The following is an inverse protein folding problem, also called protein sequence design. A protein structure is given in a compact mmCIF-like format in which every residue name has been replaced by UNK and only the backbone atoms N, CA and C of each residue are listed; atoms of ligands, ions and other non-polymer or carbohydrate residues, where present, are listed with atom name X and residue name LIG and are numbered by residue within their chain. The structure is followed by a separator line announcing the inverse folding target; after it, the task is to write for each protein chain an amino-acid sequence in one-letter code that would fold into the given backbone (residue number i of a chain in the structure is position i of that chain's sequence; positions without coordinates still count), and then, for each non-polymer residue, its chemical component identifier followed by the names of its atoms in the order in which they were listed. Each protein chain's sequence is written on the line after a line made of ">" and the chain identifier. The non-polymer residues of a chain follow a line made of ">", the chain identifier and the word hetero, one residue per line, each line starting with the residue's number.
data_IF_387985109948
#
_entry.id   IF_387985109948
#
_cell.length_a   1.000
_cell.length_b   1.000
_cell.length_c   1.000
_cell.angle_alpha   90.00
_cell.angle_beta   90.00
_cell.angle_gamma   90.00
#
_symmetry.space_group_name_H-M   'P 1'
#
loop_
_entity.id
_entity.type
_entity.pdbx_description
1 polymer ?
#
# COMPACT_ATOMS: atom_id res chain seq x y z
N UNK A 1 11.59 -8.85 -18.79
CA UNK A 1 10.93 -7.53 -18.22
C UNK A 1 11.69 -6.56 -17.41
N UNK A 2 11.52 -5.63 -17.45
CA UNK A 2 12.49 -4.47 -16.20
C UNK A 2 11.81 -4.65 -14.63
N UNK A 3 12.36 -5.18 -14.11
CA UNK A 3 11.60 -5.43 -13.05
C UNK A 3 11.88 -4.03 -11.77
N UNK A 4 12.94 -3.18 -11.88
CA UNK A 4 13.37 -2.35 -11.21
C UNK A 4 12.37 -1.01 -12.15
N UNK A 5 11.78 -1.07 -13.18
CA UNK A 5 10.66 -0.31 -13.53
C UNK A 5 9.28 -0.46 -12.95
N UNK A 6 9.07 -1.67 -13.28
CA UNK A 6 7.92 -1.94 -11.72
C UNK A 6 8.14 -1.76 -10.16
N UNK A 7 8.74 -1.78 -9.75
CA UNK A 7 9.26 -2.06 -8.61
C UNK A 7 9.50 -0.16 -8.47
N UNK A 8 9.46 0.80 -9.02
CA UNK A 8 9.39 1.97 -8.82
C UNK A 8 7.85 2.68 -9.28
N UNK A 9 7.59 1.88 -9.93
CA UNK A 9 5.75 2.40 -10.42
C UNK A 9 4.94 2.26 -8.99
N UNK A 10 5.46 0.31 -8.14
CA UNK A 10 4.62 0.18 -7.18
C UNK A 10 4.75 1.06 -6.39
N UNK A 11 6.65 1.94 -6.17
CA UNK A 11 6.49 3.07 -5.19
C UNK A 11 5.73 3.97 -5.45
N UNK A 12 5.57 4.25 -6.79
CA UNK A 12 5.24 5.79 -6.84
C UNK A 12 3.20 5.80 -6.05
N UNK A 13 3.38 4.64 -6.84
CA UNK A 13 1.48 4.39 -6.46
C UNK A 13 0.98 4.10 -5.20
N UNK A 14 2.13 3.76 -4.56
CA UNK A 14 2.11 3.67 -2.69
C UNK A 14 2.16 4.95 -2.42
N UNK A 15 2.85 6.04 -3.23
CA UNK A 15 3.02 7.26 -2.45
C UNK A 15 1.57 8.32 -2.84
N UNK A 16 1.12 7.92 -3.87
CA UNK A 16 -0.53 8.49 -4.16
C UNK A 16 -1.35 7.82 -3.74
N UNK A 17 -1.23 6.52 -3.08
CA UNK A 17 -2.06 5.96 -2.07
C UNK A 17 -2.07 6.86 -1.08
N UNK A 18 -0.95 7.05 -0.61
CA UNK A 18 -0.59 7.98 1.21
C UNK A 18 -1.52 8.94 1.20
N UNK A 19 -1.02 9.75 -0.47
CA UNK A 19 -1.71 11.00 -0.50
C UNK A 19 -3.25 10.98 -0.36
N UNK A 20 -4.02 10.45 -1.52
CA UNK A 20 -5.36 10.22 -1.19
C UNK A 20 -6.13 9.79 0.35
N UNK A 21 -5.30 8.85 0.84
CA UNK A 21 -5.82 8.90 2.19
C UNK A 21 -5.83 10.01 3.03
N UNK A 22 -4.54 10.98 2.81
CA UNK A 22 -4.35 12.23 4.12
C UNK A 22 -5.78 13.19 3.57
N UNK A 23 -6.30 13.05 2.36
CA UNK A 23 -6.73 13.88 1.64
C UNK A 23 -8.20 13.98 1.94
N UNK A 24 -8.34 12.18 1.93
CA UNK A 24 -10.14 11.74 2.63
C UNK A 24 -10.38 11.91 4.06
N UNK A 25 -9.13 12.40 4.76
CA UNK A 25 -9.26 12.02 6.19
C UNK A 25 -9.60 13.62 6.49
N UNK A 26 -9.00 14.37 5.59
CA UNK A 26 -9.30 15.80 5.83
C UNK A 26 -10.45 16.22 5.51
N UNK A 27 -11.00 15.85 4.18
CA UNK A 27 -12.80 16.30 4.11
C UNK A 27 -13.48 15.24 5.43
N UNK A 28 -13.34 14.19 6.00
CA UNK A 28 -13.46 13.45 7.17
C UNK A 28 -13.70 14.56 8.43
N UNK A 29 -12.60 15.25 8.67
CA UNK A 29 -12.38 16.09 9.58
C UNK A 29 -13.75 17.30 9.14
N UNK A 30 -13.76 18.03 8.27
CA UNK A 30 -14.62 18.66 7.53
C UNK A 30 -16.06 18.08 8.39
N UNK A 31 -16.57 17.11 7.58
CA UNK A 31 -17.36 16.71 8.27
C UNK A 31 -18.20 16.78 9.37
N UNK A 32 -16.82 16.23 10.10
CA UNK A 32 -17.38 15.68 11.07
C UNK A 32 -17.32 17.35 12.59
N UNK A 33 -16.67 18.36 12.01
CA UNK A 33 -16.92 19.67 12.46
C UNK A 33 -18.10 20.28 12.36
N UNK A 34 -19.37 18.82 11.68
CA UNK A 34 -20.69 19.39 12.24
C UNK A 34 -21.40 20.26 10.63
N UNK A 35 -20.19 20.24 9.56
CA UNK A 35 -20.59 20.81 8.23
C UNK A 35 -21.19 20.09 7.63
N UNK A 36 -22.48 20.18 7.30
CA UNK A 36 -23.42 19.19 6.48
C UNK A 36 -23.40 19.58 5.51
N UNK A 37 -22.59 19.30 4.27
CA UNK A 37 -22.38 19.46 2.85
C UNK A 37 -22.37 18.23 1.93
N UNK A 38 -23.15 18.82 0.81
CA UNK A 38 -23.67 17.30 -0.27
C UNK A 38 -22.11 16.95 -0.93
N UNK A 39 -21.76 18.31 -1.51
CA UNK A 39 -20.51 17.92 -2.28
C UNK A 39 -19.55 17.39 -1.27
N UNK A 40 -18.66 17.95 0.15
CA UNK A 40 -18.24 16.75 1.17
C UNK A 40 -18.26 15.60 0.90
N UNK A 41 -19.65 15.03 0.91
CA UNK A 41 -19.88 13.81 1.42
C UNK A 41 -19.63 12.88 -0.30
N UNK A 42 -19.60 13.65 -1.18
CA UNK A 42 -19.96 13.40 -2.51
C UNK A 42 -18.40 12.97 -2.63
N UNK A 43 -17.54 13.99 -2.41
CA UNK A 43 -16.32 13.64 -2.39
C UNK A 43 -15.32 12.84 -1.38
N UNK A 44 -16.01 12.47 -0.51
CA UNK A 44 -15.40 11.59 0.54
C UNK A 44 -15.68 10.21 -0.15
N UNK A 45 -16.77 9.54 -0.97
CA UNK A 45 -16.59 9.23 -1.43
C UNK A 45 -16.35 8.61 -3.01
N UNK A 46 -15.93 9.44 -3.77
CA UNK A 46 -15.05 9.48 -4.61
C UNK A 46 -13.52 8.93 -4.22
N UNK A 47 -13.36 9.69 -3.55
CA UNK A 47 -12.02 9.13 -3.06
C UNK A 47 -11.68 7.57 -2.45
N UNK A 48 -13.10 7.22 -1.36
CA UNK A 48 -12.96 6.23 -1.47
C UNK A 48 -12.76 5.02 -2.46
N UNK A 49 -13.66 5.05 -3.44
CA UNK A 49 -13.36 4.56 -4.77
C UNK A 49 -11.75 4.28 -5.17
N UNK A 50 -11.57 5.91 -5.11
CA UNK A 50 -10.45 5.75 -6.14
C UNK A 50 -9.27 4.90 -5.07
N UNK A 51 -9.63 5.38 -3.98
CA UNK A 51 -8.30 4.30 -3.37
C UNK A 51 -8.26 2.90 -3.25
N UNK A 52 -9.63 2.25 -3.26
CA UNK A 52 -9.97 1.04 -3.53
C UNK A 52 -9.13 0.66 -5.17
N UNK A 53 -9.65 1.28 -5.58
CA UNK A 53 -8.98 0.83 -7.55
C UNK A 53 -7.39 0.66 -7.03
N UNK A 54 -7.04 2.05 -6.53
CA UNK A 54 -5.31 1.97 -6.48
C UNK A 54 -4.81 0.86 -5.73
N UNK A 55 -5.64 0.22 -4.83
CA UNK A 55 -5.42 -0.79 -3.70
C UNK A 55 -5.27 -1.71 -4.73
N UNK A 56 -6.35 -2.38 -5.05
CA UNK A 56 -6.09 -3.18 -6.48
C UNK A 56 -5.16 -3.26 -7.23
N UNK A 57 -4.92 -2.18 -8.04
CA UNK A 57 -3.75 -1.87 -9.52
C UNK A 57 -2.24 -2.42 -8.52
N UNK A 58 -2.15 -1.86 -7.19
CA UNK A 58 -1.14 -2.02 -6.52
C UNK A 58 -0.77 -2.98 -5.92
N UNK A 59 -1.85 -4.25 -5.87
CA UNK A 59 -1.95 -5.73 -5.55
C UNK A 59 -1.30 -6.53 -6.74
N UNK A 60 -2.12 -6.04 -7.61
CA UNK A 60 -1.98 -6.85 -9.34
C UNK A 60 -0.47 -6.51 -9.90
N UNK A 61 0.26 -5.81 -9.31
CA UNK A 61 1.51 -5.04 -9.72
C UNK A 61 2.53 -5.36 -9.01
N UNK A 62 2.30 -6.10 -7.84
CA UNK A 62 2.93 -6.71 -6.38
C UNK A 62 3.05 -8.27 -6.99
N UNK A 63 2.06 -8.72 -7.32
CA UNK A 63 1.99 -10.44 -8.19
C UNK A 63 2.29 -10.52 -9.04
N UNK A 64 2.60 -9.30 -10.00
CA UNK A 64 3.44 -9.30 -11.38
C UNK A 64 4.98 -9.29 -11.21
N UNK A 65 5.21 -8.68 -10.02
CA UNK A 65 6.62 -8.39 -9.82
C UNK A 65 7.14 -10.07 -9.52
N UNK A 66 6.35 -10.12 -8.17
CA UNK A 66 6.42 -11.24 -7.61
C UNK A 66 6.72 -12.85 -8.31
N UNK A 67 6.46 -12.89 -9.35
CA UNK A 67 5.89 -13.80 -10.37
C UNK A 67 7.24 -13.62 -11.74
N UNK A 68 7.76 -12.71 -11.63
CA UNK A 68 8.66 -12.41 -12.71
C UNK A 68 10.34 -11.93 -11.87
N UNK A 69 10.41 -11.68 -10.47
CA UNK A 69 11.16 -11.68 -10.08
C UNK A 69 12.11 -13.01 -9.51
N UNK A 70 13.57 -12.82 -9.51
CA UNK A 70 14.70 -13.86 -9.63
C UNK A 70 15.05 -13.99 -8.50
N UNK A 71 14.18 -14.44 -7.23
CA UNK A 71 14.20 -13.90 -6.01
C UNK A 71 15.50 -14.15 -5.30
N UNK A 72 15.76 -12.79 -4.44
CA UNK A 72 17.11 -13.40 -3.61
C UNK A 72 16.45 -13.41 -2.06
N UNK A 73 16.66 -14.65 -1.47
CA UNK A 73 15.75 -15.07 -0.38
C UNK A 73 16.92 -14.88 0.58
N UNK A 74 16.61 -13.76 1.91
CA UNK A 74 17.32 -13.79 2.93
C UNK A 74 16.38 -14.33 4.62
N UNK A 75 17.07 -14.55 5.22
CA UNK A 75 16.61 -14.79 6.97
C UNK A 75 16.70 -13.74 7.44
N UNK A 76 16.06 -13.27 8.15
CA UNK A 76 16.05 -12.38 9.61
C UNK A 76 14.80 -12.66 10.54
N UNK A 77 15.37 -12.02 11.27
CA UNK A 77 14.45 -12.07 12.55
C UNK A 77 13.91 -10.57 13.30
N UNK A 78 12.52 -10.85 13.57
CA UNK A 78 12.00 -9.48 14.13
C UNK A 78 10.99 -9.63 15.36
N UNK A 79 11.21 -8.63 16.22
CA UNK A 79 10.81 -8.64 17.00
C UNK A 79 8.97 -8.81 17.39
N UNK A 80 8.14 -9.69 17.42
CA UNK A 80 6.87 -9.70 17.15
C UNK A 80 6.47 -8.93 19.48
N UNK A 81 7.29 -9.09 20.00
CA UNK A 81 6.78 -8.94 21.53
C UNK A 81 8.44 -8.74 22.12
N UNK A 82 8.40 -7.81 22.93
CA UNK A 82 9.60 -7.71 24.08
C UNK A 82 10.30 -9.24 23.96
N UNK A 83 9.31 -10.01 24.69
CA UNK A 83 9.82 -11.91 25.02
C UNK A 83 9.51 -12.95 23.69
N UNK A 84 9.21 -12.47 22.36
CA UNK A 84 9.27 -13.14 21.29
C UNK A 84 9.46 -12.74 20.02
N UNK A 85 10.26 -13.37 19.19
CA UNK A 85 10.48 -13.20 17.90
C UNK A 85 10.25 -14.24 16.89
N UNK A 86 10.38 -13.88 15.84
CA UNK A 86 9.99 -14.92 14.62
C UNK A 86 10.99 -14.57 13.75
N UNK A 87 11.53 -15.56 12.78
CA UNK A 87 12.45 -15.34 11.60
C UNK A 87 11.63 -15.94 10.92
N UNK A 88 11.91 -14.62 9.87
CA UNK A 88 11.34 -14.75 8.29
C UNK A 88 12.34 -14.58 7.55
N UNK A 89 11.38 -15.10 6.08
CA UNK A 89 12.39 -15.40 5.20
C UNK A 89 12.07 -14.41 3.75
N UNK A 90 12.58 -13.41 3.28
CA UNK A 90 11.81 -12.36 2.40
C UNK A 90 12.58 -12.15 1.14
N UNK A 91 12.73 -11.63 0.24
CA UNK A 91 13.28 -11.23 -1.32
C UNK A 91 13.71 -10.17 -0.76
N UNK A 92 14.84 -9.96 -1.43
CA UNK A 92 15.50 -8.55 -1.37
C UNK A 92 15.28 -7.86 -2.39
N UNK A 93 14.50 -8.31 -3.23
CA UNK A 93 14.35 -7.27 -4.60
C UNK A 93 12.70 -7.41 -4.72
N UNK A 94 12.11 -7.99 -4.65
CA UNK A 94 10.78 -7.74 -4.41
C UNK A 94 9.78 -7.61 -3.33
N UNK A 95 10.80 -7.50 -2.10
CA UNK A 95 9.73 -7.95 -0.59
C UNK A 95 9.15 -8.94 -0.35
N UNK A 96 9.15 -9.96 -1.42
CA UNK A 96 8.00 -10.81 -1.02
C UNK A 96 8.73 -11.99 0.30
N UNK A 97 7.48 -12.28 1.51
CA UNK A 97 7.72 -13.00 2.37
C UNK A 97 7.06 -14.36 1.90
N UNK A 98 8.48 -14.91 2.29
CA UNK A 98 8.05 -16.61 1.73
C UNK A 98 7.40 -17.04 3.68
N UNK A 99 6.29 -17.88 3.45
CA UNK A 99 5.98 -18.36 5.11
C UNK A 99 6.42 -19.86 4.89
#
# INVERSE_FOLDING_TARGET
>A
MNINYFLSSKKKLQNVLSHLNEIKLTYCEIRDDGIIDEYITDQISEYETKITELEVTIEHLSKIICHNCEHTFVEDVIDITPDRSQNITYCTICEYTKE
#
